data_IF_241904879406
#
_entry.id   IF_241904879406
#
_cell.length_a   1.000
_cell.length_b   1.000
_cell.length_c   1.000
_cell.angle_alpha   90.00
_cell.angle_beta   90.00
_cell.angle_gamma   90.00
#
_symmetry.space_group_name_H-M   'P 1'
#
loop_
_entity.id
_entity.type
_entity.pdbx_description
1 polymer ?
#
# COMPACT_ATOMS: atom_id res chain seq x y z
N UNK A 1 -20.65 0.70 1.97
CA UNK A 1 -20.15 0.70 1.04
C UNK A 1 -20.03 -1.11 0.34
N UNK A 2 -20.97 -1.24 -0.97
CA UNK A 2 -20.93 -2.28 -1.25
C UNK A 2 -19.21 -2.46 -1.91
N UNK A 3 -19.01 -3.79 -2.17
CA UNK A 3 -17.75 -4.78 -2.25
C UNK A 3 -17.78 -4.54 -3.57
N UNK A 4 -18.72 -3.83 -4.91
CA UNK A 4 -18.88 -3.51 -6.20
C UNK A 4 -18.54 -2.32 -6.31
N UNK A 5 -18.91 -1.42 -5.52
CA UNK A 5 -18.07 0.05 -5.68
C UNK A 5 -16.78 -0.05 -5.73
N UNK A 6 -15.77 -0.60 -4.46
CA UNK A 6 -14.78 -0.46 -3.86
C UNK A 6 -14.09 -1.30 -5.25
N UNK A 7 -14.61 -2.74 -6.64
CA UNK A 7 -14.27 -2.96 -7.48
C UNK A 7 -14.18 -1.92 -8.40
N UNK A 8 -15.18 -1.71 -9.03
CA UNK A 8 -15.25 -0.37 -9.60
C UNK A 8 -14.25 0.43 -9.69
N UNK A 9 -14.08 1.44 -8.47
CA UNK A 9 -13.01 2.28 -8.26
C UNK A 9 -11.31 1.96 -8.27
N UNK A 10 -11.72 0.54 -7.83
CA UNK A 10 -9.97 0.08 -8.02
C UNK A 10 -9.97 -0.16 -9.70
N UNK A 11 -10.42 -0.74 -10.26
CA UNK A 11 -10.21 -0.63 -11.88
C UNK A 11 -9.94 0.42 -12.42
N UNK A 12 -11.06 1.31 -12.17
CA UNK A 12 -9.82 3.03 -13.08
C UNK A 12 -9.33 3.58 -12.41
N UNK A 13 -8.80 2.84 -11.20
CA UNK A 13 -7.65 3.32 -10.41
C UNK A 13 -7.62 4.58 -9.61
N UNK A 14 -9.02 4.44 -8.86
CA UNK A 14 -9.14 5.55 -8.25
C UNK A 14 -8.36 5.13 -6.35
N UNK A 15 -7.40 6.26 -6.22
CA UNK A 15 -6.73 6.46 -4.82
C UNK A 15 -7.37 6.27 -3.57
N UNK A 16 -8.77 6.68 -3.43
CA UNK A 16 -9.23 7.12 -2.51
C UNK A 16 -10.66 5.45 -2.86
N UNK A 17 -10.80 4.85 -3.19
CA UNK A 17 -11.46 3.48 -3.06
C UNK A 17 -9.92 2.61 -2.84
N UNK A 18 -8.85 2.63 -3.48
CA UNK A 18 -7.58 2.09 -3.01
C UNK A 18 -7.51 2.23 -1.33
N UNK A 19 -7.65 3.39 -0.86
CA UNK A 19 -6.95 3.88 0.11
C UNK A 19 -8.20 3.03 1.38
N UNK A 20 -9.69 3.36 1.07
CA UNK A 20 -10.71 2.40 1.61
C UNK A 20 -10.48 1.06 1.10
N UNK A 21 -10.24 0.34 0.42
CA UNK A 21 -9.86 -1.31 0.59
C UNK A 21 -8.95 -1.68 1.35
N UNK A 22 -7.44 -1.03 1.68
CA UNK A 22 -6.73 -0.88 2.22
C UNK A 22 -6.94 -1.15 3.77
N UNK A 23 -7.86 -0.26 4.03
CA UNK A 23 -8.41 0.13 5.45
C UNK A 23 -9.18 -0.97 5.82
N UNK A 24 -9.88 -1.39 4.96
CA UNK A 24 -10.78 -2.39 4.67
C UNK A 24 -10.14 -4.10 5.31
N UNK A 25 -9.14 -3.80 4.83
CA UNK A 25 -8.31 -5.29 4.64
C UNK A 25 -7.81 -5.81 6.05
N UNK A 26 -7.19 -4.39 6.17
CA UNK A 26 -6.49 -3.68 8.01
C UNK A 26 -7.67 -4.40 8.98
N UNK A 27 -8.88 -3.84 8.61
CA UNK A 27 -9.63 -4.23 10.24
C UNK A 27 -9.63 -4.93 10.79
N UNK A 28 -9.85 -5.26 11.92
CA UNK A 28 -9.63 -5.74 12.92
C UNK A 28 -11.38 -6.22 13.49
N UNK A 29 -12.14 -5.61 12.96
CA UNK A 29 -13.89 -5.88 12.88
C UNK A 29 -14.14 -7.57 11.95
N UNK A 30 -14.70 -8.21 12.54
CA UNK A 30 -15.18 -8.95 11.66
C UNK A 30 -16.29 -8.62 10.42
N UNK A 31 -17.40 -8.13 10.65
CA UNK A 31 -18.09 -8.05 9.97
C UNK A 31 -16.92 -7.29 8.42
N UNK A 32 -16.12 -6.48 8.73
CA UNK A 32 -15.13 -6.13 7.95
C UNK A 32 -13.83 -6.92 7.11
N UNK A 33 -13.82 -7.97 8.12
CA UNK A 33 -13.23 -9.00 7.84
C UNK A 33 -13.60 -9.66 6.76
N UNK A 34 -15.09 -10.51 6.55
CA UNK A 34 -16.01 -11.11 6.19
C UNK A 34 -15.69 -10.51 4.91
N UNK A 35 -16.41 -9.10 4.71
CA UNK A 35 -16.39 -8.15 3.27
C UNK A 35 -14.73 -8.15 2.72
N UNK A 36 -13.96 -8.04 3.44
CA UNK A 36 -12.29 -7.92 3.10
C UNK A 36 -12.08 -9.39 2.60
N UNK A 37 -12.44 -9.97 2.90
CA UNK A 37 -12.21 -11.70 2.18
C UNK A 37 -12.79 -11.67 1.02
N UNK A 38 -14.26 -10.91 1.04
CA UNK A 38 -14.96 -11.42 -0.40
C UNK A 38 -14.70 -10.49 -1.50
N UNK A 39 -14.05 -9.22 -1.50
CA UNK A 39 -13.43 -8.08 -1.74
C UNK A 39 -12.21 -8.86 -2.38
N UNK A 40 -11.27 -9.33 -1.75
CA UNK A 40 -10.05 -10.07 -2.20
C UNK A 40 -10.55 -11.53 -3.25
N UNK A 41 -11.35 -12.24 -2.96
CA UNK A 41 -11.98 -13.58 -3.96
C UNK A 41 -12.34 -12.55 -5.18
N UNK A 42 -12.73 -11.67 -5.31
CA UNK A 42 -13.38 -11.04 -6.20
C UNK A 42 -12.28 -10.34 -6.99
N UNK A 43 -10.92 -9.98 -6.07
CA UNK A 43 -10.09 -9.45 -7.18
C UNK A 43 -9.67 -9.59 -8.64
N UNK A 44 -10.04 -9.32 -9.63
CA UNK A 44 -9.03 -9.77 -10.94
C UNK A 44 -7.50 -10.04 -10.73
N UNK A 45 -6.89 -11.16 -11.09
CA UNK A 45 -5.68 -11.45 -11.51
C UNK A 45 -5.00 -10.73 -12.55
N UNK A 46 -4.07 -9.77 -11.86
CA UNK A 46 -3.41 -8.29 -12.44
C UNK A 46 -2.87 -9.44 -13.89
N UNK A 47 -3.34 -8.59 -15.31
CA UNK A 47 -2.47 -9.13 -16.42
C UNK A 47 -1.27 -9.17 -16.60
N UNK A 48 -0.48 -7.92 -15.51
CA UNK A 48 0.78 -8.13 -15.65
C UNK A 48 1.30 -8.14 -13.77
N UNK A 49 1.88 -8.73 -13.80
CA UNK A 49 2.89 -8.52 -12.58
C UNK A 49 4.18 -7.34 -12.59
N UNK A 50 3.57 -6.74 -11.26
CA UNK A 50 4.30 -5.53 -10.85
C UNK A 50 5.69 -6.43 -10.61
N UNK A 51 6.79 -5.87 -10.16
CA UNK A 51 8.28 -6.49 -9.29
C UNK A 51 8.18 -6.00 -8.56
N UNK A 52 8.26 -6.92 -7.09
CA UNK A 52 8.42 -6.67 -5.58
C UNK A 52 9.89 -6.64 -5.41
N UNK A 53 10.02 -5.81 -4.53
CA UNK A 53 11.41 -6.00 -4.30
C UNK A 53 11.50 -5.31 -2.49
N UNK A 54 12.24 -6.51 -2.25
CA UNK A 54 11.78 -6.39 -0.42
C UNK A 54 13.59 -5.33 0.04
N UNK A 55 13.34 -4.52 0.72
CA UNK A 55 14.48 -3.73 1.27
C UNK A 55 14.59 -3.57 2.36
N UNK A 56 15.74 -4.00 3.01
CA UNK A 56 16.05 -4.20 4.73
C UNK A 56 17.41 -3.35 4.99
N UNK A 57 17.91 -3.33 6.30
CA UNK A 57 18.66 -2.67 6.51
C UNK A 57 18.97 -2.24 8.19
N UNK A 58 20.03 -1.45 8.44
CA UNK A 58 19.84 -0.94 9.87
C UNK A 58 19.37 0.37 9.81
N UNK A 59 18.67 0.91 11.21
CA UNK A 59 18.44 2.07 11.34
C UNK A 59 19.82 3.17 11.03
N UNK A 60 19.08 4.55 10.37
CA UNK A 60 20.28 5.01 10.18
C UNK A 60 21.14 5.23 8.66
N UNK A 61 20.76 4.11 8.21
CA UNK A 61 21.50 3.40 6.58
C UNK A 61 21.06 4.32 5.35
N UNK A 62 20.19 5.03 5.61
CA UNK A 62 19.77 5.89 4.34
C UNK A 62 18.56 5.18 3.41
N UNK A 63 17.55 3.74 3.87
CA UNK A 63 16.71 3.21 2.68
C UNK A 63 15.71 4.18 2.92
N UNK A 64 15.25 5.28 3.28
CA UNK A 64 14.70 6.78 3.14
C UNK A 64 14.78 6.96 1.87
N UNK A 65 15.93 7.58 1.98
CA UNK A 65 16.82 8.13 1.03
C UNK A 65 16.82 7.13 -0.38
N UNK A 66 17.47 6.19 -0.16
CA UNK A 66 17.28 5.25 -1.26
C UNK A 66 15.92 4.98 -1.77
N UNK A 67 15.21 4.99 -1.00
CA UNK A 67 13.64 4.53 -1.83
C UNK A 67 13.47 5.84 -2.55
N UNK A 68 13.45 6.75 -2.00
CA UNK A 68 13.04 7.74 -2.42
C UNK A 68 13.47 8.29 -3.96
N UNK A 69 14.62 8.47 -3.70
CA UNK A 69 15.30 8.64 -5.15
C UNK A 69 15.30 7.38 -5.95
N UNK A 70 15.08 6.38 -5.69
CA UNK A 70 15.16 5.01 -6.87
C UNK A 70 13.31 4.99 -7.39
N UNK A 71 12.57 5.51 -6.78
CA UNK A 71 11.05 5.75 -6.78
C UNK A 71 11.00 6.71 -7.65
N UNK A 72 11.69 8.19 -7.41
CA UNK A 72 11.74 8.79 -8.25
C UNK A 72 12.30 8.97 -9.58
N UNK A 73 13.42 7.78 -9.82
CA UNK A 73 13.75 7.32 -10.57
C UNK A 73 13.17 6.43 -11.68
N UNK A 74 12.30 5.78 -11.27
CA UNK A 74 11.19 4.44 -11.85
C UNK A 74 10.58 5.66 -12.15
N UNK A 75 9.76 6.62 -11.70
CA UNK A 75 8.94 7.52 -12.32
C UNK A 75 8.78 7.74 -13.34
N UNK A 76 10.03 8.78 -13.13
CA UNK A 76 10.44 9.20 -14.12
C UNK A 76 10.99 8.85 -15.37
N UNK A 77 10.97 7.23 -15.68
CA UNK A 77 10.72 6.07 -16.75
C UNK A 77 9.21 5.76 -16.96
N UNK A 78 8.17 6.43 -16.81
CA UNK A 78 6.99 5.87 -16.60
C UNK A 78 6.33 4.94 -15.60
N UNK A 79 7.46 4.43 -15.28
CA UNK A 79 6.67 2.85 -13.77
C UNK A 79 5.44 3.96 -13.08
N UNK A 80 5.09 3.09 -12.33
CA UNK A 80 3.91 3.29 -11.49
C UNK A 80 4.49 2.72 -10.07
N UNK A 81 4.85 3.31 -9.14
CA UNK A 81 5.82 2.98 -7.72
C UNK A 81 4.90 2.55 -6.71
N UNK A 82 4.72 1.85 -5.58
CA UNK A 82 4.05 1.58 -4.27
C UNK A 82 4.73 1.52 -3.55
N UNK A 83 5.07 1.61 -2.35
CA UNK A 83 5.75 1.79 -0.92
C UNK A 83 5.12 1.12 -0.04
N UNK A 84 5.12 0.00 0.22
CA UNK A 84 4.70 -0.59 1.57
C UNK A 84 5.72 -0.54 2.47
N UNK A 85 5.80 -0.31 3.87
CA UNK A 85 6.42 -0.47 4.94
C UNK A 85 5.79 -1.60 5.75
N UNK A 86 6.92 -1.95 6.60
CA UNK A 86 6.58 -3.16 7.67
C UNK A 86 7.13 -2.85 8.72
N UNK A 87 6.40 -2.46 9.62
CA UNK A 87 7.16 -2.44 10.88
C UNK A 87 6.75 -3.35 11.99
N UNK A 88 7.50 -4.15 12.47
CA UNK A 88 6.94 -5.59 13.81
C UNK A 88 6.50 -4.79 14.96
N UNK A 89 6.75 -3.48 15.21
CA UNK A 89 6.48 -2.73 16.39
C UNK A 89 5.36 -2.15 16.46
N UNK A 90 4.59 -2.28 15.06
CA UNK A 90 3.20 -1.58 14.88
C UNK A 90 1.84 -2.90 15.69
N UNK A 91 2.33 -4.06 15.99
CA UNK A 91 1.39 -4.75 16.69
C UNK A 91 1.17 -4.06 18.52
N UNK A 92 2.15 -3.37 19.26
CA UNK A 92 2.38 -2.93 20.10
C UNK A 92 1.45 -1.62 19.93
N UNK A 93 1.62 -1.13 19.04
CA UNK A 93 1.30 0.53 18.92
C UNK A 93 -0.22 0.82 18.54
N UNK A 94 -0.40 -0.18 17.81
CA UNK A 94 -1.84 -0.02 16.87
C UNK A 94 -1.57 0.56 15.44
N UNK A 95 -0.42 0.82 15.22
CA UNK A 95 0.00 1.08 13.49
C UNK A 95 0.45 2.26 13.85
N UNK A 96 0.15 3.01 12.53
CA UNK A 96 0.31 4.46 12.02
C UNK A 96 -0.18 4.82 11.35
N UNK A 97 -1.73 5.82 11.49
CA UNK A 97 -2.12 6.77 10.65
C UNK A 97 -1.36 7.13 9.85
N UNK A 98 -0.16 7.89 9.48
CA UNK A 98 0.98 8.57 8.84
C UNK A 98 1.75 7.84 8.49
N UNK A 99 2.25 6.83 9.02
CA UNK A 99 3.49 6.01 8.39
C UNK A 99 4.36 6.75 8.50
N UNK A 100 5.54 6.43 7.55
CA UNK A 100 6.98 7.00 7.56
C UNK A 100 7.23 8.01 6.56
N UNK A 101 5.78 9.06 6.24
CA UNK A 101 5.47 9.97 5.09
C UNK A 101 6.25 11.23 5.62
N UNK A 102 6.87 11.08 7.05
CA UNK A 102 7.62 12.49 7.68
C UNK A 102 9.13 12.47 6.70
N UNK A 103 9.39 11.29 6.39
CA UNK A 103 10.95 10.85 5.68
C UNK A 103 11.29 10.81 4.40
N UNK A 104 9.93 11.09 3.67
CA UNK A 104 9.82 11.15 2.06
C UNK A 104 9.14 12.35 1.25
N UNK A 105 9.56 13.17 1.11
CA UNK A 105 9.04 14.31 0.71
C UNK A 105 8.84 14.83 -0.71
N UNK A 106 8.95 13.63 -1.45
CA UNK A 106 8.89 13.47 -3.01
C UNK A 106 7.88 12.72 -3.61
N UNK A 107 8.07 11.28 -2.74
CA UNK A 107 7.71 10.55 -3.11
C UNK A 107 6.64 10.01 -2.38
N UNK A 108 5.12 10.64 -2.40
CA UNK A 108 4.06 10.64 -1.52
C UNK A 108 2.71 10.46 -1.99
#
# INVERSE_FOLDING_TARGET
MATADILEGLAQGDRRMLARAITLVESSNPDHRRQAADLLDQLPVPQQNGIRLGLSGTPGVGKSTFIESFGMHLLSRGHRVAVLAVDPSSGRTGGSILGDKTRMDLLS
#
